data_IF_917596478415
#
_entry.id   IF_917596478415
#
_cell.length_a   1.000
_cell.length_b   1.000
_cell.length_c   1.000
_cell.angle_alpha   90.00
_cell.angle_beta   90.00
_cell.angle_gamma   90.00
#
_symmetry.space_group_name_H-M   'P 1'
#
loop_
_entity.id
_entity.type
_entity.pdbx_description
1 polymer ?
#
# COMPACT_ATOMS: atom_id res chain seq x y z
N UNK A 1 10.30 26.68 -19.22
CA UNK A 1 11.50 25.87 -19.28
C UNK A 1 11.21 24.14 -18.49
N UNK A 2 10.53 24.23 -17.45
CA UNK A 2 9.91 23.26 -16.55
C UNK A 2 8.68 22.44 -17.21
N UNK A 3 8.39 23.02 -17.96
CA UNK A 3 6.99 22.74 -19.26
C UNK A 3 7.60 21.66 -20.06
N UNK A 4 8.67 21.81 -20.27
CA UNK A 4 9.07 20.97 -21.35
C UNK A 4 10.05 19.56 -20.96
N UNK A 5 10.63 19.20 -19.74
CA UNK A 5 10.77 18.05 -19.03
C UNK A 5 9.86 17.23 -18.58
N UNK A 6 8.37 17.74 -18.31
CA UNK A 6 7.78 17.13 -17.84
C UNK A 6 6.98 16.68 -18.85
N UNK A 7 6.77 16.80 -20.24
CA UNK A 7 6.39 16.24 -21.02
C UNK A 7 7.14 15.25 -22.01
N UNK A 8 8.30 15.71 -21.77
CA UNK A 8 9.16 14.56 -22.04
C UNK A 8 9.10 13.39 -21.93
N UNK A 9 8.85 13.44 -20.17
CA UNK A 9 8.42 11.85 -19.19
C UNK A 9 7.00 11.07 -19.47
N UNK A 10 6.20 11.92 -19.58
CA UNK A 10 4.59 11.30 -20.27
C UNK A 10 4.36 11.01 -21.49
N UNK A 11 5.33 11.36 -22.36
CA UNK A 11 5.26 10.80 -24.40
C UNK A 11 6.00 9.77 -24.45
N UNK A 12 6.79 9.31 -23.48
CA UNK A 12 7.74 8.99 -23.44
C UNK A 12 7.02 7.08 -23.34
N UNK A 13 5.56 6.56 -22.65
CA UNK A 13 5.02 5.96 -21.95
C UNK A 13 4.30 5.26 -23.15
N UNK A 14 4.24 5.32 -24.12
CA UNK A 14 3.56 4.39 -25.32
C UNK A 14 5.09 4.13 -26.19
N UNK A 15 5.20 2.93 -26.56
CA UNK A 15 5.72 2.31 -27.24
C UNK A 15 7.59 2.32 -27.38
N UNK A 16 8.18 1.44 -26.64
CA UNK A 16 9.29 0.60 -26.95
C UNK A 16 9.77 -0.80 -26.85
N UNK A 17 9.35 -1.33 -27.39
CA UNK A 17 9.31 -2.96 -27.94
C UNK A 17 11.21 -3.31 -27.61
N UNK A 18 11.30 -3.61 -26.39
CA UNK A 18 11.96 -5.13 -26.05
C UNK A 18 12.37 -5.11 -25.51
N UNK A 19 11.23 -6.15 -24.43
CA UNK A 19 11.14 -7.13 -23.15
C UNK A 19 11.77 -8.66 -23.82
N UNK A 20 13.07 -8.99 -23.54
CA UNK A 20 12.97 -10.29 -23.95
C UNK A 20 13.90 -10.98 -22.65
N UNK A 21 13.29 -11.89 -22.43
CA UNK A 21 13.79 -13.25 -21.58
C UNK A 21 14.57 -13.58 -20.57
N UNK A 22 14.55 -14.50 -19.17
CA UNK A 22 15.13 -14.78 -19.28
C UNK A 22 15.93 -16.19 -19.47
N UNK A 23 17.65 -16.22 -19.00
CA UNK A 23 18.51 -16.57 -19.29
C UNK A 23 19.81 -16.51 -19.26
N UNK A 24 20.95 -17.16 -18.30
CA UNK A 24 22.55 -16.77 -18.47
C UNK A 24 23.18 -17.18 -19.78
N UNK A 25 24.59 -17.22 -19.78
CA UNK A 25 25.39 -16.76 -18.63
C UNK A 25 27.04 -16.17 -18.71
N UNK A 26 27.80 -15.39 -17.86
CA UNK A 26 29.13 -15.32 -17.65
C UNK A 26 29.54 -13.91 -18.45
N UNK A 27 29.79 -12.77 -17.66
CA UNK A 27 31.06 -12.71 -17.53
C UNK A 27 31.98 -11.31 -17.29
N UNK A 28 32.98 -11.40 -15.89
CA UNK A 28 33.94 -10.21 -15.70
C UNK A 28 33.58 -8.70 -15.58
N UNK A 29 33.83 -8.18 -14.55
CA UNK A 29 34.08 -6.99 -13.70
C UNK A 29 33.50 -6.72 -12.93
N UNK A 30 33.59 -6.52 -11.99
CA UNK A 30 32.60 -6.30 -10.03
C UNK A 30 31.83 -5.16 -10.78
N UNK A 31 30.69 -5.22 -10.77
CA UNK A 31 29.33 -4.31 -11.15
C UNK A 31 28.76 -4.93 -10.13
N UNK A 32 27.65 -3.38 -9.75
CA UNK A 32 26.46 -3.99 -9.02
C UNK A 32 25.45 -4.68 -10.09
N UNK A 33 25.48 -5.52 -9.39
CA UNK A 33 24.55 -6.84 -10.45
C UNK A 33 23.31 -6.56 -10.33
N UNK A 34 22.82 -5.95 -10.12
CA UNK A 34 21.11 -6.12 -9.66
C UNK A 34 19.84 -6.35 -10.55
N UNK A 35 18.91 -7.23 -10.01
CA UNK A 35 18.13 -8.03 -10.82
C UNK A 35 17.87 -6.92 -11.99
N UNK A 36 17.57 -7.44 -13.32
CA UNK A 36 17.63 -6.20 -14.94
C UNK A 36 16.69 -5.55 -14.35
N UNK A 37 16.16 -4.34 -13.11
CA UNK A 37 15.38 -3.33 -13.44
C UNK A 37 15.73 -2.44 -14.30
N UNK A 38 14.61 -1.95 -15.22
CA UNK A 38 14.22 -0.96 -16.12
C UNK A 38 15.56 0.40 -16.02
N UNK A 39 15.59 1.34 -16.64
CA UNK A 39 16.07 2.42 -16.06
C UNK A 39 15.40 2.96 -15.10
N UNK A 40 14.53 3.10 -14.51
CA UNK A 40 13.52 4.21 -13.93
C UNK A 40 13.34 2.82 -12.75
N UNK A 41 13.27 1.66 -12.90
CA UNK A 41 13.68 1.19 -11.56
C UNK A 41 15.21 0.85 -10.38
N UNK A 42 16.19 1.46 -11.26
CA UNK A 42 17.46 1.60 -11.10
C UNK A 42 17.00 3.11 -9.99
N UNK A 43 16.50 3.95 -10.75
CA UNK A 43 16.66 5.16 -10.53
C UNK A 43 15.55 5.50 -9.04
N UNK A 44 14.58 4.93 -8.62
CA UNK A 44 13.56 4.97 -7.67
C UNK A 44 14.47 3.93 -6.63
N UNK A 45 15.42 2.94 -6.98
CA UNK A 45 16.71 2.16 -5.88
C UNK A 45 17.50 3.26 -5.29
N UNK A 46 18.28 4.16 -6.54
CA UNK A 46 19.31 5.21 -6.42
C UNK A 46 18.74 6.15 -5.44
N UNK A 47 17.28 6.53 -5.51
CA UNK A 47 16.80 7.72 -4.38
C UNK A 47 16.58 7.21 -3.17
N UNK A 48 16.02 5.67 -3.40
CA UNK A 48 15.93 4.94 -2.00
C UNK A 48 17.78 5.08 -1.10
N UNK A 49 18.31 4.61 -1.88
CA UNK A 49 19.91 4.40 -1.27
C UNK A 49 20.45 5.49 -0.90
N UNK A 50 20.31 6.76 -1.79
CA UNK A 50 20.49 7.91 -1.26
C UNK A 50 20.09 9.07 -0.46
N UNK A 51 18.65 8.27 -0.29
CA UNK A 51 17.84 9.32 0.92
C UNK A 51 17.61 8.58 2.07
N UNK A 52 17.51 7.77 2.52
CA UNK A 52 17.37 6.83 3.67
C UNK A 52 18.44 5.45 3.60
N UNK A 53 18.39 5.52 5.25
CA UNK A 53 19.67 4.20 5.51
C UNK A 53 19.08 2.82 5.18
N UNK A 54 19.12 2.84 4.04
CA UNK A 54 19.11 1.30 3.26
C UNK A 54 20.34 0.42 2.58
N UNK A 55 20.38 -0.79 3.61
CA UNK A 55 21.50 -1.64 2.55
C UNK A 55 20.60 -2.87 2.01
N UNK A 56 21.05 -2.80 1.11
CA UNK A 56 21.25 -4.84 -0.01
C UNK A 56 21.46 -5.74 1.17
N UNK A 57 20.72 -6.77 1.90
CA UNK A 57 20.74 -7.75 2.44
C UNK A 57 21.30 -8.87 1.37
N UNK A 58 20.41 -9.28 0.20
CA UNK A 58 20.87 -10.42 -0.70
C UNK A 58 20.16 -9.87 -2.01
N UNK A 59 20.69 -10.82 -2.78
CA UNK A 59 20.50 -10.10 -4.37
C UNK A 59 19.95 -12.14 -4.97
N UNK A 60 18.94 -12.02 -5.19
CA UNK A 60 18.48 -13.75 -6.20
C UNK A 60 17.79 -13.18 -7.03
N UNK A 61 18.01 -14.42 -8.36
CA UNK A 61 17.41 -14.07 -9.51
C UNK A 61 15.80 -13.61 -9.13
N UNK A 62 15.63 -12.68 -9.77
CA UNK A 62 14.22 -12.13 -9.31
C UNK A 62 13.82 -11.55 -8.21
N UNK A 63 14.79 -11.43 -7.25
CA UNK A 63 14.64 -11.43 -5.88
C UNK A 63 15.73 -10.16 -5.34
N UNK A 64 15.41 -9.13 -4.58
CA UNK A 64 16.08 -7.75 -4.11
C UNK A 64 15.62 -7.78 -2.81
N UNK A 65 16.45 -7.91 -1.65
CA UNK A 65 16.16 -8.29 -0.23
C UNK A 65 17.18 -6.62 0.25
N UNK A 66 16.09 -5.95 0.95
CA UNK A 66 16.38 -4.54 1.25
C UNK A 66 16.30 -4.27 2.93
N UNK A 67 16.95 -4.14 3.41
CA UNK A 67 17.06 -3.47 5.19
C UNK A 67 16.87 -1.73 4.75
N UNK A 68 15.70 -0.87 5.25
CA UNK A 68 15.52 0.07 5.72
C UNK A 68 15.64 0.47 7.34
N UNK A 69 16.36 1.23 7.87
CA UNK A 69 16.70 1.05 9.48
C UNK A 69 16.48 0.03 9.63
N UNK A 70 14.95 0.16 10.44
CA UNK A 70 14.88 -1.61 11.16
C UNK A 70 14.36 -2.35 10.52
N UNK A 71 13.75 -2.05 9.40
CA UNK A 71 12.66 -2.91 8.72
C UNK A 71 13.39 -3.92 7.69
N UNK A 72 13.18 -5.21 7.26
CA UNK A 72 14.03 -5.86 6.04
C UNK A 72 12.46 -6.02 5.21
N UNK A 73 12.68 -6.63 4.05
CA UNK A 73 12.03 -6.79 3.39
C UNK A 73 12.36 -6.83 2.01
N UNK A 74 11.52 -8.04 1.42
CA UNK A 74 12.05 -8.40 -0.02
C UNK A 74 11.12 -8.10 -1.45
N UNK A 75 12.28 -7.55 -2.18
CA UNK A 75 11.35 -6.88 -3.52
C UNK A 75 11.66 -7.65 -4.49
N UNK A 76 10.60 -8.06 -5.39
CA UNK A 76 10.11 -8.94 -6.59
C UNK A 76 9.93 -8.24 -8.02
N UNK A 77 9.37 -6.80 -7.45
CA UNK A 77 8.16 -5.99 -8.72
C UNK A 77 9.26 -4.77 -8.47
N UNK A 78 8.47 -3.93 -10.01
CA UNK A 78 9.18 -2.71 -10.12
C UNK A 78 7.86 -1.73 -9.20
N UNK A 79 6.61 -2.02 -8.93
CA UNK A 79 5.75 -1.61 -8.76
C UNK A 79 6.14 -1.26 -6.69
N UNK A 80 6.57 -2.48 -6.46
CA UNK A 80 6.86 -2.79 -4.76
C UNK A 80 8.17 -1.40 -4.74
N UNK A 81 9.17 -1.53 -5.51
CA UNK A 81 10.28 0.04 -5.82
C UNK A 81 9.24 1.35 -5.76
N UNK A 82 8.01 1.25 -6.56
CA UNK A 82 7.56 2.71 -6.31
C UNK A 82 6.62 2.77 -4.44
N UNK A 83 5.99 1.52 -4.58
CA UNK A 83 5.25 1.81 -3.20
C UNK A 83 6.41 2.04 -2.05
N UNK A 84 7.72 1.86 -2.02
CA UNK A 84 8.72 1.98 -1.04
C UNK A 84 9.13 3.06 -1.55
N UNK A 85 8.85 4.03 -2.49
CA UNK A 85 9.71 5.54 -2.12
C UNK A 85 8.19 6.40 -1.80
N UNK A 86 6.84 6.16 -2.15
CA UNK A 86 5.96 6.89 -1.74
C UNK A 86 5.79 6.61 0.02
N UNK A 87 5.43 5.76 0.52
CA UNK A 87 6.10 5.36 1.89
C UNK A 87 7.27 5.84 2.62
N UNK A 88 8.50 5.89 1.87
CA UNK A 88 10.02 5.93 2.59
C UNK A 88 10.45 7.22 2.26
N UNK A 89 9.78 8.01 0.93
CA UNK A 89 10.83 8.95 0.46
C UNK A 89 9.53 10.49 0.44
N UNK A 90 8.54 9.83 -0.07
CA UNK A 90 7.39 11.30 -0.29
C UNK A 90 6.74 11.33 1.30
N UNK A 91 6.70 9.98 2.12
CA UNK A 91 6.19 10.27 3.26
C UNK A 91 4.44 9.93 3.16
N UNK A 92 3.87 9.83 2.39
CA UNK A 92 2.18 9.20 2.39
C UNK A 92 1.82 8.94 3.96
N UNK A 93 2.42 7.90 4.33
CA UNK A 93 1.95 7.16 5.43
C UNK A 93 2.12 7.87 6.86
N UNK A 94 3.18 9.44 6.74
CA UNK A 94 3.92 9.32 8.01
C UNK A 94 2.96 10.48 8.40
N UNK A 95 2.98 10.28 10.34
CA UNK A 95 1.98 11.22 10.94
C UNK A 95 3.08 11.20 12.35
N UNK A 96 2.49 12.47 13.27
CA UNK A 96 2.95 12.08 14.54
C UNK A 96 1.46 12.71 15.80
N UNK A 97 1.25 12.18 16.70
CA UNK A 97 0.22 12.82 17.30
C UNK A 97 0.74 12.49 18.87
N UNK A 98 0.22 13.18 19.71
CA UNK A 98 0.43 13.39 21.40
C UNK A 98 0.59 12.18 21.62
N UNK A 99 -0.04 10.88 21.25
CA UNK A 99 -0.15 9.55 21.76
C UNK A 99 1.02 8.76 21.87
N UNK A 100 1.18 7.81 23.13
CA UNK A 100 2.23 6.91 22.72
C UNK A 100 1.20 5.56 23.18
N UNK A 101 0.17 5.72 22.68
CA UNK A 101 -0.66 3.79 22.11
C UNK A 101 -1.56 3.95 21.23
N UNK A 102 -0.85 3.71 20.13
CA UNK A 102 -1.66 3.50 18.80
C UNK A 102 -2.23 1.68 18.28
N UNK A 103 -3.14 2.20 17.68
CA UNK A 103 -3.45 1.08 17.56
C UNK A 103 -3.40 1.61 15.91
N UNK A 104 -3.00 0.58 14.74
CA UNK A 104 -3.07 0.59 13.44
C UNK A 104 -4.37 -0.17 12.64
N UNK A 105 -5.33 0.31 12.16
CA UNK A 105 -5.93 -0.36 10.75
C UNK A 105 -5.35 -0.07 9.13
N UNK A 106 -4.84 -1.38 8.82
CA UNK A 106 -4.23 -1.27 7.77
C UNK A 106 -5.39 -2.01 6.95
N UNK A 107 -5.89 -1.05 5.93
CA UNK A 107 -6.77 -1.79 5.11
C UNK A 107 -6.11 -1.48 3.46
N UNK A 108 -6.25 -2.67 3.28
CA UNK A 108 -4.91 -3.15 1.78
C UNK A 108 -3.97 -3.07 1.94
N UNK A 109 -3.11 -3.87 3.04
CA UNK A 109 -2.20 -4.10 3.42
C UNK A 109 -0.88 -4.62 2.24
N UNK A 110 -1.49 -4.99 0.82
CA UNK A 110 -0.69 -5.49 0.13
C UNK A 110 0.09 -6.33 0.34
N UNK A 111 1.21 -6.36 -0.06
CA UNK A 111 3.14 -6.86 0.17
C UNK A 111 3.27 -6.48 1.81
N UNK A 112 2.93 -5.57 2.73
CA UNK A 112 2.79 -5.51 4.12
C UNK A 112 3.99 -4.38 4.23
N UNK A 113 4.27 -3.46 3.33
CA UNK A 113 5.40 -2.77 3.43
C UNK A 113 4.70 -1.44 4.73
N UNK A 114 3.62 -0.68 3.98
CA UNK A 114 2.64 -0.04 4.97
C UNK A 114 3.03 -0.33 6.87
N UNK A 115 2.29 -1.46 6.68
CA UNK A 115 2.13 -2.28 8.35
C UNK A 115 3.79 -2.37 8.39
N UNK A 116 4.89 -2.52 7.72
CA UNK A 116 6.47 -2.45 8.83
C UNK A 116 6.64 -1.57 9.07
N UNK A 117 6.04 -0.28 8.08
CA UNK A 117 6.55 0.91 8.29
C UNK A 117 6.14 2.00 9.51
N UNK A 118 4.74 1.57 9.87
CA UNK A 118 4.36 1.95 11.34
C UNK A 118 4.47 0.88 12.28
N UNK A 119 5.24 -0.18 11.64
CA UNK A 119 5.74 -1.15 13.33
C UNK A 119 6.94 -0.42 13.15
N UNK A 120 7.50 0.47 12.90
CA UNK A 120 8.82 1.08 13.45
C UNK A 120 8.45 2.06 14.39
N UNK A 121 7.28 2.74 14.88
CA UNK A 121 7.04 3.88 15.85
C UNK A 121 7.08 3.06 16.93
N UNK A 122 7.34 3.34 18.27
CA UNK A 122 7.55 2.78 19.63
C UNK A 122 6.06 3.44 20.21
N UNK A 123 5.37 4.16 19.58
CA UNK A 123 4.36 4.14 20.32
C UNK A 123 2.68 3.34 19.38
N UNK A 124 3.20 2.38 18.51
CA UNK A 124 2.12 1.44 17.89
C UNK A 124 2.40 0.48 18.45
N UNK A 125 1.37 -0.14 19.47
CA UNK A 125 1.06 -1.13 19.92
C UNK A 125 0.68 -2.05 18.88
N UNK A 126 -0.10 -2.10 18.35
CA UNK A 126 -0.72 -3.38 17.82
C UNK A 126 -1.66 -2.74 16.20
N UNK A 127 -1.32 -3.25 15.10
CA UNK A 127 -1.18 -3.34 13.85
C UNK A 127 -2.38 -4.31 13.34
N UNK A 128 -3.70 -4.04 12.69
CA UNK A 128 -3.90 -4.99 12.16
C UNK A 128 -4.24 -4.57 10.50
N UNK A 129 -4.09 -6.06 9.98
CA UNK A 129 -3.53 -5.80 8.68
C UNK A 129 -4.39 -6.26 7.59
N UNK A 130 -5.11 -6.08 6.46
CA UNK A 130 -5.81 -6.67 5.67
C UNK A 130 -5.45 -6.89 4.21
N UNK A 131 -5.77 -8.02 4.12
CA UNK A 131 -5.17 -8.28 2.47
C UNK A 131 -6.06 -9.42 1.62
N UNK A 132 -6.98 -9.19 0.86
CA UNK A 132 -8.11 -10.51 0.27
C UNK A 132 -7.26 -11.09 -0.81
N UNK A 133 -6.07 -11.04 -1.20
CA UNK A 133 -5.52 -11.99 -2.50
C UNK A 133 -4.50 -12.51 -1.99
N UNK A 134 -4.86 -13.79 -1.58
CA UNK A 134 -3.90 -14.73 -0.54
C UNK A 134 -2.80 -14.80 -1.62
N UNK A 135 -2.22 -14.63 -3.38
CA UNK A 135 -0.43 -14.89 -3.35
C UNK A 135 -0.05 -13.50 -2.93
N UNK A 136 -0.78 -12.15 -2.65
CA UNK A 136 -0.37 -10.90 -1.93
C UNK A 136 0.16 -11.15 -0.44
N UNK A 137 -1.17 -11.51 0.04
CA UNK A 137 -1.09 -11.79 1.60
C UNK A 137 0.43 -12.62 1.97
N UNK A 138 0.68 -13.74 1.33
CA UNK A 138 1.73 -14.70 1.47
C UNK A 138 3.03 -13.84 1.50
N UNK A 139 3.37 -12.91 0.60
CA UNK A 139 4.19 -12.38 0.66
C UNK A 139 4.71 -11.24 1.56
N UNK A 140 3.18 -10.74 2.15
CA UNK A 140 3.33 -9.44 3.58
C UNK A 140 3.97 -10.87 4.39
N UNK A 141 3.90 -12.36 4.63
CA UNK A 141 4.25 -12.86 5.76
C UNK A 141 5.73 -13.25 5.43
N UNK A 142 6.00 -13.16 4.91
CA UNK A 142 7.21 -13.64 4.42
C UNK A 142 7.75 -12.34 4.20
N UNK A 143 8.01 -11.41 4.21
CA UNK A 143 8.53 -9.60 4.58
C UNK A 143 8.04 -9.84 5.96
N UNK A 144 6.92 -9.87 6.68
CA UNK A 144 6.98 -9.87 7.91
C UNK A 144 7.81 -10.90 8.97
N UNK A 145 8.12 -12.04 8.52
CA UNK A 145 8.87 -13.37 9.13
C UNK A 145 10.11 -12.59 9.20
N UNK A 146 10.88 -11.57 7.94
CA UNK A 146 12.14 -11.09 8.09
C UNK A 146 12.94 -10.49 8.96
N UNK A 147 11.61 -9.64 9.69
CA UNK A 147 11.57 -8.82 11.05
C UNK A 147 11.78 -9.46 12.21
N UNK A 148 12.93 -8.75 12.98
CA UNK A 148 13.11 -8.99 14.21
C UNK A 148 11.32 -8.97 15.15
N UNK A 149 11.64 -9.74 16.12
CA UNK A 149 10.28 -9.91 17.23
C UNK A 149 9.34 -8.97 17.95
N UNK A 150 10.24 -7.70 18.21
CA UNK A 150 9.57 -6.27 18.47
C UNK A 150 8.92 -5.72 17.57
N UNK A 151 9.08 -6.09 16.25
CA UNK A 151 8.71 -5.39 14.79
C UNK A 151 7.39 -6.12 14.61
N UNK A 152 7.72 -7.59 13.95
CA UNK A 152 6.73 -8.51 13.63
C UNK A 152 5.42 -8.79 14.56
N UNK A 153 5.49 -8.83 16.05
CA UNK A 153 4.64 -9.11 17.02
C UNK A 153 3.66 -7.68 16.98
N UNK A 154 4.02 -6.81 16.84
CA UNK A 154 2.79 -5.72 16.58
C UNK A 154 1.87 -5.64 15.32
N UNK A 155 2.35 -7.14 14.22
CA UNK A 155 1.51 -7.37 13.01
C UNK A 155 0.35 -8.06 13.43
N UNK A 156 -1.00 -8.26 13.20
CA UNK A 156 -1.72 -8.91 13.30
C UNK A 156 -2.49 -9.14 11.97
N UNK A 157 -1.72 -10.24 10.88
CA UNK A 157 -2.38 -9.90 9.40
C UNK A 157 -3.27 -10.71 9.00
N UNK A 158 -4.75 -10.45 8.11
CA UNK A 158 -5.72 -11.16 7.97
C UNK A 158 -5.85 -11.36 6.28
N UNK A 159 -5.86 -12.63 5.82
CA UNK A 159 -6.44 -12.74 4.34
C UNK A 159 -7.81 -12.97 4.29
N UNK A 160 -8.51 -11.30 4.09
CA UNK A 160 -9.30 -11.06 3.50
C UNK A 160 -9.51 -9.59 3.28
N UNK A 161 -10.21 -9.39 2.63
CA UNK A 161 -10.63 -7.69 2.53
C UNK A 161 -11.65 -7.04 3.48
N UNK A 162 -11.77 -5.60 3.62
CA UNK A 162 -13.10 -5.34 4.23
C UNK A 162 -13.97 -4.80 3.17
N UNK A 163 -14.94 -4.98 3.01
CA UNK A 163 -15.87 -4.39 2.40
C UNK A 163 -17.44 -3.74 3.11
N UNK A 164 -18.50 -3.14 2.20
CA UNK A 164 -19.38 -2.85 3.21
C UNK A 164 -20.70 -4.26 3.57
N UNK A 165 -19.94 -5.62 2.83
CA UNK A 165 -21.01 -6.08 2.95
C UNK A 165 -20.27 -7.68 3.35
N UNK A 166 -20.49 -8.93 3.50
CA UNK A 166 -19.78 -10.47 3.61
C UNK A 166 -19.76 -10.85 2.13
N UNK A 167 -18.74 -10.94 1.14
CA UNK A 167 -19.18 -11.66 -0.03
C UNK A 167 -17.74 -12.55 -0.16
N UNK A 168 -18.13 -13.60 -0.89
CA UNK A 168 -16.61 -14.48 -1.80
C UNK A 168 -16.83 -14.69 -3.18
N UNK A 169 -16.24 -13.79 -3.84
CA UNK A 169 -15.67 -13.55 -5.10
C UNK A 169 -14.49 -14.48 -5.68
N UNK A 170 -14.25 -14.41 -7.37
CA UNK A 170 -13.35 -14.68 -7.41
C UNK A 170 -12.98 -13.42 -9.24
N UNK A 171 -11.92 -13.22 -8.77
CA UNK A 171 -11.32 -12.08 -9.57
C UNK A 171 -10.15 -12.07 -10.07
N UNK A 172 -10.08 -11.72 -11.06
CA UNK A 172 -8.52 -11.69 -12.15
C UNK A 172 -7.57 -10.92 -10.88
N UNK A 173 -6.20 -11.30 -11.27
CA UNK A 173 -5.34 -11.19 -10.52
C UNK A 173 -4.31 -10.93 -11.16
N UNK A 174 -3.00 -10.03 -11.23
CA UNK A 174 -1.70 -9.94 -11.81
C UNK A 174 -0.46 -10.31 -10.78
N UNK A 175 0.09 -11.05 -11.15
CA UNK A 175 1.20 -11.05 -9.91
C UNK A 175 2.26 -10.23 -10.40
N UNK A 176 2.50 -9.17 -11.26
CA UNK A 176 3.31 -8.57 -11.49
C UNK A 176 3.00 -7.29 -10.60
N UNK A 177 1.48 -6.57 -10.83
CA UNK A 177 0.71 -5.57 -10.42
C UNK A 177 -0.61 -5.95 -9.37
N UNK A 178 0.53 -5.86 -8.53
CA UNK A 178 -0.18 -6.30 -7.30
C UNK A 178 -1.08 -4.53 -6.58
N UNK A 179 -0.86 -4.01 -6.69
CA UNK A 179 -1.27 -2.48 -6.48
C UNK A 179 -2.35 -2.30 -7.13
N UNK A 180 -2.35 -2.48 -8.16
CA UNK A 180 -3.45 -2.17 -9.29
C UNK A 180 -5.04 -3.17 -9.44
N UNK A 181 -4.87 -4.37 -8.54
CA UNK A 181 -5.75 -5.78 -8.39
C UNK A 181 -6.96 -5.60 -7.77
N UNK A 182 -7.54 -4.56 -7.04
CA UNK A 182 -9.15 -4.33 -6.60
C UNK A 182 -9.60 -3.06 -7.54
N UNK A 183 -9.27 -2.83 -8.97
CA UNK A 183 -10.15 -2.20 -9.61
C UNK A 183 -10.60 -2.90 -10.76
N UNK A 184 -11.52 -3.58 -10.51
CA UNK A 184 -12.92 -4.07 -11.56
C UNK A 184 -12.81 -4.32 -12.56
N UNK A 185 -11.93 -2.72 -13.41
CA UNK A 185 -12.02 -2.62 -15.12
C UNK A 185 -10.36 -2.05 -15.48
N UNK A 186 -9.54 -2.15 -14.62
CA UNK A 186 -8.37 -1.68 -15.29
C UNK A 186 -7.54 -2.41 -16.43
N UNK A 187 -7.76 -3.67 -16.29
CA UNK A 187 -7.85 -4.67 -17.23
C UNK A 187 -7.98 -4.36 -18.41
N UNK A 188 -8.66 -3.53 -19.34
CA UNK A 188 -9.22 -3.09 -20.71
C UNK A 188 -8.39 -1.98 -21.24
N UNK A 189 -6.88 -1.55 -20.45
CA UNK A 189 -6.13 -0.73 -21.34
C UNK A 189 -5.24 -1.97 -22.64
N UNK A 190 -5.45 -1.20 -23.84
CA UNK A 190 -4.19 -2.29 -24.79
C UNK A 190 -2.93 -2.65 -24.33
N UNK A 191 -2.32 -2.47 -23.17
CA UNK A 191 -1.70 -2.96 -22.68
C UNK A 191 -1.73 -4.36 -22.29
N UNK A 192 -2.96 -4.95 -21.59
CA UNK A 192 -3.11 -5.96 -21.15
C UNK A 192 -3.62 -7.00 -21.81
N UNK A 193 -3.17 -6.72 -23.11
CA UNK A 193 -3.03 -8.25 -24.46
C UNK A 193 -1.70 -8.54 -24.37
N UNK A 194 -0.86 -7.92 -24.03
CA UNK A 194 0.77 -8.11 -24.10
C UNK A 194 1.52 -9.28 -23.08
N UNK A 195 0.49 -9.83 -21.89
CA UNK A 195 1.59 -10.41 -20.65
C UNK A 195 0.37 -11.08 -20.24
N UNK A 196 -0.04 -12.77 -21.38
CA UNK A 196 -1.17 -13.25 -21.03
C UNK A 196 -0.24 -14.77 -19.79
N UNK A 197 0.60 -14.26 -19.47
CA UNK A 197 1.69 -15.37 -18.50
C UNK A 197 1.65 -15.11 -16.85
N UNK A 198 1.10 -13.91 -16.60
CA UNK A 198 0.93 -13.39 -15.09
C UNK A 198 -0.03 -13.03 -14.69
N UNK A 199 -0.94 -13.61 -14.83
CA UNK A 199 -2.33 -13.33 -15.01
C UNK A 199 -3.32 -14.93 -14.55
N UNK A 200 -4.09 -14.75 -13.40
CA UNK A 200 -4.64 -15.86 -13.05
C UNK A 200 -6.31 -15.28 -12.45
N UNK A 201 -7.18 -15.85 -11.80
CA UNK A 201 -7.87 -16.06 -11.27
C UNK A 201 -7.90 -16.12 -9.55
N UNK A 202 -8.40 -15.78 -8.39
CA UNK A 202 -8.00 -15.95 -7.33
C UNK A 202 -9.52 -15.61 -6.53
N UNK A 203 -9.60 -16.06 -5.46
CA UNK A 203 -10.78 -16.50 -4.64
C UNK A 203 -10.61 -15.67 -3.79
N UNK A 204 -11.71 -14.35 -3.54
CA UNK A 204 -11.51 -13.01 -2.57
C UNK A 204 -12.43 -13.73 -1.42
N UNK A 205 -12.15 -13.54 -0.53
CA UNK A 205 -13.44 -13.18 0.53
C UNK A 205 -13.05 -11.74 1.19
N UNK A 206 -14.37 -11.13 0.95
CA UNK A 206 -14.38 -9.77 1.83
C UNK A 206 -15.32 -9.66 2.78
N UNK A 207 -15.18 -9.03 4.06
CA UNK A 207 -15.90 -8.69 5.32
C UNK A 207 -16.27 -8.14 5.53
N UNK A 208 -17.83 -7.36 5.93
CA UNK A 208 -18.14 -6.32 6.84
C UNK A 208 -17.50 -5.38 7.42
N UNK A 209 -16.86 -4.53 7.19
CA UNK A 209 -15.86 -3.67 7.96
C UNK A 209 -16.31 -2.97 9.44
N UNK A 210 -17.47 -2.79 9.39
CA UNK A 210 -18.08 -2.65 10.72
C UNK A 210 -18.03 -3.99 11.64
N UNK A 211 -18.57 -4.87 11.31
CA UNK A 211 -18.61 -6.15 12.37
C UNK A 211 -16.46 -6.63 12.72
N UNK A 212 -15.47 -6.33 11.66
CA UNK A 212 -14.38 -6.56 12.07
C UNK A 212 -13.84 -5.22 13.23
N UNK A 213 -14.12 -4.57 12.76
CA UNK A 213 -13.75 -3.45 13.75
C UNK A 213 -14.35 -3.42 15.11
N UNK A 214 -15.29 -3.70 15.13
CA UNK A 214 -16.42 -3.69 16.11
C UNK A 214 -15.21 -5.00 17.35
N UNK A 215 -15.13 -6.07 16.89
CA UNK A 215 -14.15 -7.06 17.01
C UNK A 215 -13.10 -6.75 17.74
N UNK A 216 -12.01 -6.13 16.93
CA UNK A 216 -11.22 -5.29 17.31
C UNK A 216 -10.84 -4.37 18.35
N UNK A 217 -11.42 -3.67 17.99
CA UNK A 217 -11.80 -2.15 19.08
C UNK A 217 -12.42 -2.66 20.05
N UNK A 218 -13.24 -3.94 20.01
CA UNK A 218 -13.99 -3.61 21.59
C UNK A 218 -13.79 -3.86 23.12
N UNK A 219 -12.33 -3.93 22.93
CA UNK A 219 -11.24 -3.29 24.27
C UNK A 219 -10.51 -2.43 24.08
N UNK A 220 -11.17 -1.52 23.27
CA UNK A 220 -10.65 -0.39 23.26
C UNK A 220 -10.87 0.73 23.91
N UNK A 221 -9.78 1.15 24.77
CA UNK A 221 -10.62 2.50 25.74
C UNK A 221 -9.58 3.56 25.61
N UNK A 222 -8.20 4.35 25.74
CA UNK A 222 -7.73 5.34 25.38
C UNK A 222 -6.63 5.46 24.10
N UNK A 223 -6.23 4.11 24.00
CA UNK A 223 -5.46 4.06 22.75
C UNK A 223 -6.05 4.96 21.49
N UNK A 224 -5.24 5.69 20.50
CA UNK A 224 -5.40 6.47 19.16
C UNK A 224 -5.67 5.42 18.68
N UNK A 225 -6.60 5.51 17.60
CA UNK A 225 -7.15 4.82 16.17
C UNK A 225 -6.73 5.65 15.10
N UNK A 226 -5.90 5.01 14.41
CA UNK A 226 -5.27 4.91 13.28
C UNK A 226 -5.70 4.26 12.50
N UNK A 227 -6.41 5.08 11.10
CA UNK A 227 -6.53 4.12 9.66
C UNK A 227 -6.10 4.25 9.18
N UNK A 228 -5.58 3.20 8.00
CA UNK A 228 -5.06 3.39 6.39
C UNK A 228 -6.16 2.73 5.51
N UNK A 229 -6.51 3.69 4.31
CA UNK A 229 -7.45 2.88 3.89
C UNK A 229 -6.88 3.10 2.30
N UNK A 230 -6.68 1.88 1.86
CA UNK A 230 -5.90 2.06 0.19
C UNK A 230 -6.07 0.52 -0.71
N UNK A 231 -7.90 0.30 -0.84
CA UNK A 231 -8.74 -1.04 -1.09
C UNK A 231 -8.61 -0.93 -2.51
N UNK A 232 -8.36 0.12 -3.46
CA UNK A 232 -8.85 0.10 -5.18
C UNK A 232 -10.17 0.23 -5.07
N UNK A 233 -10.91 0.89 -4.38
CA UNK A 233 -12.33 1.20 -4.69
C UNK A 233 -13.28 1.13 -3.70
N UNK A 234 -12.73 0.61 -2.90
CA UNK A 234 -13.89 -0.39 -1.97
C UNK A 234 -13.86 0.79 -0.72
N UNK A 235 -12.80 2.23 -0.55
CA UNK A 235 -13.21 3.33 -0.19
C UNK A 235 -14.51 3.96 0.47
N UNK A 236 -15.33 4.03 -0.73
CA UNK A 236 -16.51 4.54 -0.54
C UNK A 236 -17.38 3.92 0.71
N UNK A 237 -17.38 2.99 -0.05
CA UNK A 237 -18.32 1.92 0.91
C UNK A 237 -18.12 1.61 2.02
N UNK A 238 -17.13 1.29 2.61
CA UNK A 238 -16.24 1.57 3.67
C UNK A 238 -16.81 2.46 4.51
N UNK A 239 -16.31 3.70 3.93
CA UNK A 239 -16.31 4.99 4.84
C UNK A 239 -18.33 5.45 5.29
N UNK A 240 -18.82 5.05 4.04
CA UNK A 240 -20.38 5.14 4.60
C UNK A 240 -20.68 4.15 5.54
N UNK A 241 -20.25 3.20 5.33
CA UNK A 241 -20.60 1.92 6.43
C UNK A 241 -20.21 2.31 7.72
N UNK A 242 -19.01 2.77 7.89
CA UNK A 242 -18.69 3.26 9.18
C UNK A 242 -19.01 4.24 9.64
N UNK A 243 -19.13 5.78 8.89
CA UNK A 243 -20.22 6.56 9.08
C UNK A 243 -21.75 6.04 9.66
N UNK A 244 -22.24 5.33 8.91
CA UNK A 244 -23.52 4.87 9.01
C UNK A 244 -23.73 4.10 10.85
N UNK A 245 -22.85 3.50 11.01
CA UNK A 245 -22.64 2.49 12.38
C UNK A 245 -22.21 3.64 13.53
N UNK A 246 -22.40 4.96 13.38
CA UNK A 246 -21.28 5.79 14.09
C UNK A 246 -19.62 5.54 14.37
N UNK A 247 -18.99 5.27 13.71
CA UNK A 247 -17.67 4.76 13.92
C UNK A 247 -16.85 6.06 13.86
N UNK A 248 -17.25 6.78 12.82
CA UNK A 248 -16.32 7.57 12.10
C UNK A 248 -15.72 8.54 13.34
N UNK A 249 -17.04 8.91 14.23
CA UNK A 249 -16.68 9.39 15.53
C UNK A 249 -15.27 9.20 16.75
N UNK A 250 -14.99 7.86 16.30
CA UNK A 250 -14.36 6.71 17.18
C UNK A 250 -12.85 7.01 16.03
N UNK A 251 -12.74 7.56 15.15
CA UNK A 251 -11.15 7.21 14.63
C UNK A 251 -10.54 8.78 14.86
N UNK A 252 -9.41 8.65 14.96
CA UNK A 252 -9.01 9.61 15.58
C UNK A 252 -7.73 10.08 14.41
N UNK A 253 -7.83 9.15 13.35
CA UNK A 253 -6.74 9.81 11.94
C UNK A 253 -7.43 8.79 10.90
N UNK A 254 -7.34 9.31 9.65
CA UNK A 254 -7.57 8.26 8.76
C UNK A 254 -6.57 9.25 7.31
N UNK A 255 -5.98 7.93 6.91
CA UNK A 255 -5.07 7.89 5.46
C UNK A 255 -5.56 7.41 4.48
N UNK A 256 -6.14 8.02 3.97
CA UNK A 256 -7.20 7.63 2.52
C UNK A 256 -6.64 7.94 1.10
N UNK A 257 -6.25 6.20 0.23
CA UNK A 257 -6.06 6.85 -0.95
C UNK A 257 -7.13 6.15 -1.58
N UNK A 258 -7.80 7.42 -2.03
CA UNK A 258 -9.44 7.21 -3.16
C UNK A 258 -8.82 7.08 -3.90
N UNK A 259 -9.65 6.37 -5.02
CA UNK A 259 -9.41 5.50 -6.58
C UNK A 259 -11.13 5.67 -7.13
N UNK A 260 -10.53 6.14 -8.89
CA UNK A 260 -11.48 6.24 -9.55
C UNK A 260 -12.80 7.20 -9.32
N UNK A 261 -13.54 7.61 -8.28
CA UNK A 261 -14.62 8.34 -7.95
C UNK A 261 -14.37 9.93 -7.32
N UNK A 262 -13.00 10.07 -7.33
CA UNK A 262 -12.47 12.03 -6.25
C UNK A 262 -12.79 11.82 -5.54
N UNK A 263 -12.16 12.61 -4.51
CA UNK A 263 -12.10 13.22 -3.44
C UNK A 263 -13.49 13.63 -2.78
N UNK A 264 -14.30 14.25 -3.66
CA UNK A 264 -15.49 14.96 -3.36
C UNK A 264 -16.32 14.26 -1.84
N UNK A 265 -16.68 12.89 -2.27
CA UNK A 265 -17.77 12.43 -1.60
C UNK A 265 -17.06 12.16 0.22
N UNK A 266 -15.73 11.58 0.20
CA UNK A 266 -15.20 11.39 1.20
C UNK A 266 -14.88 12.80 1.91
N UNK A 267 -14.18 13.32 1.52
CA UNK A 267 -13.94 14.86 2.04
C UNK A 267 -15.71 15.86 2.45
N UNK A 268 -16.59 15.41 2.02
CA UNK A 268 -17.87 16.01 1.97
C UNK A 268 -18.23 14.92 3.20
N UNK A 269 -18.22 13.65 3.58
CA UNK A 269 -18.49 12.74 4.38
C UNK A 269 -17.71 13.29 5.78
N UNK A 270 -16.07 13.07 5.70
CA UNK A 270 -15.56 13.27 6.62
C UNK A 270 -15.47 14.44 7.37
N UNK A 271 -15.85 15.70 6.90
CA UNK A 271 -16.10 17.27 7.07
C UNK A 271 -17.55 17.29 8.06
N UNK A 272 -18.38 16.53 7.54
CA UNK A 272 -19.86 15.96 8.52
C UNK A 272 -19.66 15.44 9.51
N UNK A 273 -18.51 14.57 9.68
CA UNK A 273 -18.31 14.08 11.49
C UNK A 273 -17.32 14.69 11.82
N UNK A 274 -16.82 16.17 11.39
CA UNK A 274 -16.30 16.98 12.80
C UNK A 274 -14.61 17.09 11.88
N UNK A 275 -14.01 16.19 11.13
CA UNK A 275 -12.57 16.01 10.86
C UNK A 275 -12.15 17.42 10.12
N UNK A 276 -10.57 17.84 10.66
CA UNK A 276 -10.32 18.47 9.40
C UNK A 276 -9.38 17.59 8.23
N UNK A 277 -9.28 18.08 7.31
CA UNK A 277 -8.32 17.36 6.56
C UNK A 277 -7.80 18.36 5.66
N UNK A 278 -6.27 18.09 5.47
CA UNK A 278 -4.86 18.79 5.00
C UNK A 278 -4.57 18.23 3.99
N UNK A 279 -5.24 17.29 3.01
CA UNK A 279 -4.34 17.14 1.68
C UNK A 279 -6.04 16.72 0.95
N UNK A 280 -6.32 17.23 -0.38
CA UNK A 280 -7.54 16.99 -1.05
C UNK A 280 -7.02 16.94 -2.78
N UNK A 281 -5.51 17.43 -2.83
CA UNK A 281 -4.87 17.13 -4.31
C UNK A 281 -4.69 15.90 -4.70
N UNK A 282 -5.27 15.86 -6.06
CA UNK A 282 -4.97 14.28 -6.81
C UNK A 282 -3.77 13.93 -6.83
N UNK A 283 -3.49 12.78 -7.08
CA UNK A 283 -1.86 12.38 -7.29
C UNK A 283 -2.17 12.23 -9.31
N UNK A 284 -3.48 11.84 -9.39
CA UNK A 284 -3.51 11.69 -11.06
C UNK A 284 -5.15 12.13 -11.34
N UNK A 285 -5.93 11.97 -12.35
CA UNK A 285 -7.26 12.35 -12.78
C UNK A 285 -7.89 10.84 -12.03
N UNK A 286 -7.32 9.85 -11.15
CA UNK A 286 -8.28 8.70 -10.92
C UNK A 286 -8.11 7.73 -9.79
N UNK A 287 -6.65 9.15 -9.04
CA UNK A 287 -6.04 8.15 -7.79
C UNK A 287 -5.39 9.48 -7.06
N UNK A 288 -5.50 9.72 -5.28
CA UNK A 288 -4.88 10.87 -4.39
C UNK A 288 -5.36 10.37 -3.53
N UNK A 289 -4.79 11.78 -2.60
CA UNK A 289 -4.48 11.09 -1.15
C UNK A 289 -5.26 12.52 -0.07
N UNK A 290 -6.34 11.22 0.71
CA UNK A 290 -6.80 12.46 1.76
C UNK A 290 -6.26 11.99 2.74
N UNK A 291 -5.90 12.66 3.99
CA UNK A 291 -5.25 12.79 5.10
C UNK A 291 -6.62 13.86 5.99
N UNK A 292 -7.20 13.35 6.86
CA UNK A 292 -8.09 13.61 7.98
C UNK A 292 -8.08 13.20 9.53
N UNK A 293 -7.69 14.24 10.55
CA UNK A 293 -7.69 14.17 11.65
C UNK A 293 -9.11 14.57 12.48
N UNK A 294 -9.61 13.51 13.47
CA UNK A 294 -10.48 14.21 14.10
C UNK A 294 -9.85 15.22 15.28
N UNK A 295 -11.22 16.46 15.29
CA UNK A 295 -10.75 17.81 15.97
C UNK A 295 -10.63 17.50 17.19
N UNK A 296 -12.01 16.73 17.94
CA UNK A 296 -12.17 16.51 19.36
C UNK A 296 -12.45 15.04 19.77
N UNK A 297 -10.99 14.20 19.40
CA UNK A 297 -11.03 12.55 19.84
C UNK A 297 -11.41 12.45 21.20
N UNK A 298 -12.21 11.30 21.12
CA UNK A 298 -12.92 11.18 22.44
C UNK A 298 -11.95 11.14 24.00
#
# INVERSE_FOLDING_TARGET
MIRQLYNRLHKKFYYSTSFHRFIAPSTGNEKINSPKFSFYGKKLLSTLLKTRDVKILDQKAGKLGLQLGQIKCEITSLEELYILNEIFIDGCYNFSVPSNKIIVVDIGMNVGFASLFFAQFDSVKTIHSFEPFAPTFDQALNNFALNDQHIKAKITPHNFGLAADNKEEEWDYDYLRKGDTGLRNSFDTEASKFNITSKGKVKVVLKDATAVLDDILANRTTETLVIKIDCEGAEYEILEKLAARGWLSRIDVLMIEWHLKGPESISKLLLQYGFGILSQFPHNKVAGMIYAFNKSPR
#
